data_IF_925769345013
#
_entry.id   IF_925769345013
#
_cell.length_a   1.000
_cell.length_b   1.000
_cell.length_c   1.000
_cell.angle_alpha   90.00
_cell.angle_beta   90.00
_cell.angle_gamma   90.00
#
_symmetry.space_group_name_H-M   'P 1'
#
loop_
_entity.id
_entity.type
_entity.pdbx_description
1 polymer ?
#
# COMPACT_ATOMS: atom_id res chain seq x y z
N UNK A 1 -11.41 15.89 5.58
CA UNK A 1 -12.06 14.48 5.22
C UNK A 1 -10.71 13.90 5.31
N UNK A 2 -10.60 12.71 6.17
CA UNK A 2 -9.99 11.85 6.33
C UNK A 2 -9.82 11.09 4.90
N UNK A 3 -8.39 10.45 4.66
CA UNK A 3 -7.62 10.03 3.76
C UNK A 3 -7.30 8.36 4.89
N UNK A 4 -7.56 6.88 3.82
CA UNK A 4 -7.52 6.14 4.67
C UNK A 4 -6.30 5.60 3.85
N UNK A 5 -5.26 4.74 4.28
CA UNK A 5 -3.84 4.18 3.57
C UNK A 5 -4.25 2.98 4.06
N UNK A 6 -3.98 1.62 2.96
CA UNK A 6 -3.83 0.33 3.63
C UNK A 6 -2.89 -0.45 3.20
N UNK A 7 -1.90 -1.04 3.46
CA UNK A 7 -1.13 -1.82 3.13
C UNK A 7 -1.25 -2.93 3.42
N UNK A 8 -1.43 -3.99 2.64
CA UNK A 8 -1.66 -5.34 3.45
C UNK A 8 -0.69 -6.14 2.34
N UNK A 9 0.32 -7.08 3.60
CA UNK A 9 1.40 -8.29 3.24
C UNK A 9 1.18 -9.52 3.26
N UNK A 10 0.88 -10.46 2.58
CA UNK A 10 0.96 -11.98 2.68
C UNK A 10 2.04 -12.65 2.29
N UNK A 11 2.01 -13.74 2.64
CA UNK A 11 3.04 -14.64 1.56
C UNK A 11 3.47 -14.61 -0.02
N UNK A 12 2.27 -14.11 -0.04
CA UNK A 12 1.81 -14.45 -1.91
C UNK A 12 1.67 -13.46 -2.59
N UNK A 13 1.01 -12.68 -1.70
CA UNK A 13 0.48 -11.09 -2.19
C UNK A 13 0.67 -10.46 -1.74
N UNK A 14 0.71 -8.67 -2.17
CA UNK A 14 0.37 -7.61 -1.70
C UNK A 14 -0.70 -7.13 -2.21
N UNK A 15 -1.41 -5.95 -1.16
CA UNK A 15 -2.43 -5.36 -1.54
C UNK A 15 -2.73 -4.07 -1.20
N UNK A 16 -2.63 -2.77 -1.82
CA UNK A 16 -2.20 -1.45 -1.43
C UNK A 16 -4.10 -0.59 -1.63
N UNK A 17 -5.28 -0.32 -0.46
CA UNK A 17 -5.96 0.46 -1.15
C UNK A 17 -5.83 1.49 -0.34
N UNK A 18 -5.69 3.00 -1.45
CA UNK A 18 -6.39 3.89 -1.13
C UNK A 18 -7.63 4.67 -1.01
N UNK A 19 -8.27 5.19 0.11
CA UNK A 19 -9.42 5.84 0.59
C UNK A 19 -9.54 7.03 0.85
N UNK A 20 -10.38 7.69 -0.24
CA UNK A 20 -10.78 8.75 0.75
C UNK A 20 -12.30 9.67 1.24
N UNK A 21 -12.83 9.31 1.81
CA UNK A 21 -13.99 9.30 2.91
C UNK A 21 -14.28 7.70 2.41
N UNK A 22 -15.32 7.51 1.63
CA UNK A 22 -16.02 6.38 1.22
C UNK A 22 -15.54 5.82 -0.25
N UNK A 23 -14.91 6.56 -0.96
CA UNK A 23 -14.39 6.37 -2.50
C UNK A 23 -13.21 5.84 -2.42
N UNK A 24 -12.51 4.39 -3.22
CA UNK A 24 -11.83 3.83 -3.18
C UNK A 24 -10.61 4.89 -4.45
N UNK A 25 -9.82 5.35 -4.11
CA UNK A 25 -9.29 6.45 -5.03
C UNK A 25 -8.13 4.88 -6.70
N UNK A 26 -7.56 4.39 -5.44
CA UNK A 26 -6.79 3.38 -5.69
C UNK A 26 -6.89 2.06 -4.97
N UNK A 27 -6.75 0.91 -5.37
CA UNK A 27 -6.79 -0.85 -5.16
C UNK A 27 -5.83 -1.56 -6.08
N UNK A 28 -4.67 -1.69 -5.42
CA UNK A 28 -3.42 -2.75 -6.59
C UNK A 28 -3.42 -3.52 -5.75
N UNK A 29 -3.38 -4.77 -6.33
CA UNK A 29 -2.69 -6.01 -5.89
C UNK A 29 -1.59 -6.77 -6.68
N UNK A 30 -0.53 -6.89 -5.82
CA UNK A 30 0.81 -7.55 -6.34
C UNK A 30 0.67 -9.11 -6.20
N UNK A 31 0.68 -10.04 -7.00
CA UNK A 31 1.11 -11.47 -6.44
C UNK A 31 2.48 -11.95 -7.03
N UNK A 32 3.03 -12.67 -6.34
CA UNK A 32 4.26 -13.12 -6.32
C UNK A 32 3.90 -14.73 -6.91
N UNK A 33 4.89 -14.97 -7.72
CA UNK A 33 5.13 -16.51 -7.79
C UNK A 33 6.13 -17.76 -7.11
N UNK A 34 6.48 -16.92 -6.05
CA UNK A 34 7.23 -17.63 -4.75
C UNK A 34 6.75 -16.98 -3.66
N UNK A 35 6.91 -18.03 -2.66
CA UNK A 35 6.02 -17.51 -0.97
C UNK A 35 7.57 -15.89 -0.69
N UNK A 36 7.82 -15.13 -0.14
CA UNK A 36 8.47 -14.36 0.29
C UNK A 36 8.72 -14.84 1.44
N UNK A 37 10.33 -14.49 1.74
CA UNK A 37 11.20 -15.09 2.40
C UNK A 37 10.81 -13.25 3.93
N UNK A 38 11.19 -13.76 5.44
CA UNK A 38 10.57 -12.86 5.88
C UNK A 38 11.41 -11.54 5.70
N UNK A 39 13.12 -11.25 5.53
CA UNK A 39 13.34 -10.33 5.65
C UNK A 39 13.14 -9.27 4.20
N UNK A 40 12.71 -9.85 3.27
CA UNK A 40 12.63 -9.56 1.98
C UNK A 40 11.00 -9.03 1.93
N UNK A 41 10.34 -9.64 2.83
CA UNK A 41 9.05 -8.84 3.30
C UNK A 41 9.13 -7.64 4.06
N UNK A 42 9.91 -7.75 5.29
CA UNK A 42 9.99 -6.57 5.47
C UNK A 42 10.59 -5.62 4.79
N UNK A 43 11.63 -5.89 3.79
CA UNK A 43 11.75 -4.51 2.81
C UNK A 43 10.65 -4.38 2.23
N UNK A 44 10.16 -5.01 1.81
CA UNK A 44 8.86 -4.79 0.87
C UNK A 44 7.51 -3.56 1.35
N UNK A 45 7.60 -4.22 2.64
CA UNK A 45 7.05 -3.26 3.84
C UNK A 45 6.93 -1.94 3.61
N UNK A 46 8.48 -1.57 4.12
CA UNK A 46 9.06 -0.63 4.23
C UNK A 46 8.67 0.54 2.73
N UNK A 47 9.36 0.06 1.85
CA UNK A 47 9.15 0.51 0.59
C UNK A 47 7.51 1.11 0.01
N UNK A 48 6.55 -0.46 0.18
CA UNK A 48 5.63 0.20 -0.02
C UNK A 48 4.53 1.15 0.60
N UNK A 49 5.27 0.98 1.92
CA UNK A 49 4.98 1.67 3.27
C UNK A 49 5.13 3.19 3.01
N UNK A 50 6.02 3.45 2.32
CA UNK A 50 6.61 4.66 2.36
C UNK A 50 6.36 6.04 1.35
N UNK A 51 5.97 4.71 0.19
CA UNK A 51 5.51 5.09 -1.25
C UNK A 51 3.87 5.93 -1.05
N UNK A 52 3.11 4.50 -0.60
CA UNK A 52 1.72 4.59 -0.42
C UNK A 52 1.21 5.73 0.65
N UNK A 53 1.95 5.66 1.53
CA UNK A 53 2.09 7.16 2.79
C UNK A 53 2.41 8.81 1.88
N UNK A 54 3.87 8.60 1.01
CA UNK A 54 3.41 10.03 0.30
C UNK A 54 2.58 9.97 -1.03
N UNK A 55 1.99 9.05 -1.16
CA UNK A 55 0.53 8.80 -2.30
C UNK A 55 -0.46 9.49 -1.09
N UNK A 56 -0.65 9.10 -0.29
CA UNK A 56 -1.72 9.54 0.76
C UNK A 56 -1.24 11.12 1.37
N UNK A 57 -0.37 11.69 1.63
CA UNK A 57 0.56 13.04 1.26
C UNK A 57 0.02 13.75 0.23
N UNK A 58 0.36 13.42 -0.78
CA UNK A 58 -0.25 13.98 -2.11
C UNK A 58 -1.77 14.20 -2.32
N UNK A 59 -2.23 13.04 -2.13
CA UNK A 59 -3.73 12.89 -2.17
C UNK A 59 -4.54 13.78 -1.38
N UNK A 60 -4.23 14.12 0.26
CA UNK A 60 -4.88 15.03 1.10
C UNK A 60 -4.10 16.34 0.75
N UNK A 61 -2.80 17.10 0.38
CA UNK A 61 -2.55 18.13 0.80
C UNK A 61 -2.58 19.10 -1.01
N UNK A 62 -2.30 18.43 -2.00
CA UNK A 62 -2.68 18.30 -3.22
C UNK A 62 -1.57 19.59 -4.04
N UNK A 63 -0.49 19.34 -3.73
CA UNK A 63 0.30 20.86 -4.08
C UNK A 63 0.81 21.28 -3.18
#
# INVERSE_FOLDING_TARGET
>A
MTAELRLIIGTKEARLVLKKGDDILEDELWKFDRQMGRSEAGEIVRVCFDDAYDLMQWTVHGD
#
